data_IF_985803704241
#
_entry.id   IF_985803704241
#
_cell.length_a   1.000
_cell.length_b   1.000
_cell.length_c   1.000
_cell.angle_alpha   90.00
_cell.angle_beta   90.00
_cell.angle_gamma   90.00
#
_symmetry.space_group_name_H-M   'P 1'
#
loop_
_entity.id
_entity.type
_entity.pdbx_description
1 polymer ?
#
# COMPACT_ATOMS: atom_id res chain seq x y z
N UNK A 1 2.56 -9.33 8.56
CA UNK A 1 2.31 -9.12 7.05
C UNK A 1 1.39 -8.10 6.52
N UNK A 2 1.92 -7.26 5.40
CA UNK A 2 1.47 -6.02 4.85
C UNK A 2 -0.05 -6.63 4.06
N UNK A 3 -0.45 -5.37 4.30
CA UNK A 3 -2.28 -5.24 3.69
C UNK A 3 -2.37 -4.22 2.99
N UNK A 4 -3.37 -4.12 2.21
CA UNK A 4 -3.71 -3.20 1.35
C UNK A 4 -4.67 -2.54 2.68
N UNK A 5 -4.96 -1.03 2.44
CA UNK A 5 -5.40 -0.05 3.31
C UNK A 5 -6.36 0.78 2.48
N UNK A 6 -7.83 1.04 3.11
CA UNK A 6 -8.19 2.24 2.35
C UNK A 6 -7.23 3.98 2.25
N UNK A 7 -7.50 4.45 0.90
CA UNK A 7 -6.72 5.52 0.73
C UNK A 7 -7.77 7.15 0.72
N UNK A 8 -8.88 7.39 1.24
CA UNK A 8 -9.81 8.22 0.72
C UNK A 8 -9.82 9.46 0.39
N UNK A 9 -8.20 9.82 1.20
CA UNK A 9 -7.31 11.32 1.29
C UNK A 9 -6.03 11.12 -0.39
N UNK A 10 -5.92 10.11 -1.35
CA UNK A 10 -5.36 9.64 -1.93
C UNK A 10 -5.19 10.92 -3.33
N UNK A 11 -6.47 11.83 -3.31
CA UNK A 11 -6.46 12.65 -4.35
C UNK A 11 -6.05 14.03 -3.89
N UNK A 12 -6.10 14.26 -2.26
CA UNK A 12 -5.93 15.17 -1.58
C UNK A 12 -4.40 15.91 -1.65
N UNK A 13 -3.32 14.47 -1.91
CA UNK A 13 -1.79 14.54 -1.53
C UNK A 13 -1.44 14.62 -3.12
N UNK A 14 0.01 15.85 -3.17
CA UNK A 14 0.49 15.21 -4.55
C UNK A 14 1.63 13.97 -5.10
N UNK A 15 1.70 13.69 -3.92
CA UNK A 15 2.62 11.88 -3.44
C UNK A 15 2.46 11.29 -2.67
N UNK A 16 1.89 9.66 -2.76
CA UNK A 16 2.12 8.71 -1.91
C UNK A 16 3.79 7.65 -2.28
N UNK A 17 4.15 6.89 -0.58
CA UNK A 17 4.81 6.22 -0.85
C UNK A 17 4.65 5.17 -0.17
N UNK A 18 4.77 3.90 -0.77
CA UNK A 18 4.42 2.62 0.20
C UNK A 18 5.93 1.70 0.64
N UNK A 19 6.13 2.39 1.98
CA UNK A 19 7.18 1.86 2.39
C UNK A 19 7.44 0.36 2.94
N UNK A 20 6.07 -0.25 3.09
CA UNK A 20 5.80 -1.79 3.64
C UNK A 20 6.66 -1.77 5.36
N UNK A 21 7.32 -2.75 5.82
CA UNK A 21 8.12 -2.84 6.71
C UNK A 21 9.47 -3.10 6.47
N UNK A 22 10.32 -2.04 6.39
CA UNK A 22 11.67 -2.43 6.07
C UNK A 22 12.37 -2.79 7.04
N UNK A 23 12.38 -3.32 8.67
CA UNK A 23 12.80 -3.71 8.98
C UNK A 23 14.03 -2.62 10.12
N UNK A 24 14.92 -3.45 10.23
CA UNK A 24 16.04 -2.28 11.13
C UNK A 24 16.62 -1.83 10.37
N UNK A 25 16.85 -1.99 9.01
CA UNK A 25 17.59 -1.02 7.92
C UNK A 25 16.52 0.51 7.22
N UNK A 26 15.05 0.08 8.07
CA UNK A 26 14.08 0.84 7.32
C UNK A 26 14.57 2.62 7.15
N UNK A 27 15.85 2.90 7.62
CA UNK A 27 16.14 4.05 7.66
C UNK A 27 16.83 4.01 6.26
N UNK A 28 16.79 3.33 5.46
CA UNK A 28 17.60 3.38 4.21
C UNK A 28 15.78 3.55 3.29
N UNK A 29 14.74 4.31 3.23
CA UNK A 29 14.25 5.29 2.98
C UNK A 29 14.35 6.49 2.50
N UNK A 30 14.98 6.98 3.47
CA UNK A 30 15.96 8.16 3.52
C UNK A 30 16.60 8.19 2.01
N UNK A 31 17.51 7.87 1.96
CA UNK A 31 18.27 7.42 0.35
C UNK A 31 16.98 7.65 -0.73
N UNK A 32 16.16 6.79 -0.68
CA UNK A 32 15.02 6.69 -1.60
C UNK A 32 14.31 7.95 -2.25
N UNK A 33 14.05 8.71 -0.95
CA UNK A 33 13.56 9.98 -0.80
C UNK A 33 14.42 11.36 -1.37
N UNK A 34 15.63 11.10 -1.11
CA UNK A 34 16.65 12.07 -1.59
C UNK A 34 17.58 12.01 -2.45
N UNK A 35 18.17 10.61 -2.82
CA UNK A 35 19.04 10.29 -3.80
C UNK A 35 18.92 9.18 -4.78
N UNK A 36 17.64 8.68 -4.87
CA UNK A 36 17.42 7.12 -5.93
C UNK A 36 16.30 7.62 -6.79
N UNK A 37 16.18 6.77 -7.75
CA UNK A 37 15.43 6.54 -8.12
C UNK A 37 13.81 4.78 -7.65
N UNK A 38 12.73 5.20 -7.92
CA UNK A 38 11.53 4.34 -7.56
C UNK A 38 11.61 3.50 -9.13
N UNK A 39 11.87 2.21 -8.30
CA UNK A 39 11.86 1.12 -9.07
C UNK A 39 10.83 0.00 -8.56
N UNK A 40 10.27 0.35 -7.03
CA UNK A 40 9.33 -0.88 -6.59
C UNK A 40 7.92 -0.62 -7.84
N UNK A 41 7.08 -2.43 -8.05
CA UNK A 41 6.14 -2.17 -8.24
C UNK A 41 5.24 -2.83 -7.30
N UNK A 42 3.99 -2.51 -7.20
CA UNK A 42 3.10 -3.40 -5.99
C UNK A 42 2.91 -4.25 -6.52
N UNK A 43 2.89 -5.64 -5.02
CA UNK A 43 3.12 -6.96 -5.22
C UNK A 43 1.70 -7.14 -5.10
N UNK A 44 0.46 -6.42 -5.08
CA UNK A 44 -0.80 -6.82 -4.30
C UNK A 44 -1.83 -5.60 -5.57
N UNK A 45 -2.97 -5.87 -5.28
CA UNK A 45 -4.17 -4.88 -5.54
C UNK A 45 -4.80 -4.21 -4.54
N UNK A 46 -4.04 -2.63 -4.84
CA UNK A 46 -5.31 -1.88 -3.52
C UNK A 46 -6.78 -1.27 -4.60
N UNK A 47 -7.78 -1.72 -3.48
CA UNK A 47 -9.04 -1.82 -4.55
C UNK A 47 -9.45 -0.65 -4.34
N UNK A 48 -10.47 0.34 -4.67
CA UNK A 48 -10.93 1.59 -4.39
C UNK A 48 -11.88 1.29 -3.11
N UNK A 49 -12.47 0.49 -2.96
CA UNK A 49 -13.00 0.11 -1.58
C UNK A 49 -13.21 -1.78 -1.52
N UNK A 50 -13.39 -2.21 -0.38
CA UNK A 50 -13.52 -3.54 0.09
C UNK A 50 -14.35 -3.99 -0.77
N UNK A 51 -15.11 -3.95 -1.56
CA UNK A 51 -16.41 -4.36 -2.33
C UNK A 51 -15.61 -4.84 -3.42
N UNK A 52 -14.84 -4.14 -4.02
CA UNK A 52 -14.04 -4.35 -5.32
C UNK A 52 -13.00 -5.44 -5.37
N UNK A 53 -12.97 -5.78 -4.07
CA UNK A 53 -12.28 -7.14 -3.95
C UNK A 53 -12.62 -8.17 -4.30
N UNK A 54 -12.13 -9.23 -4.97
CA UNK A 54 -13.09 -10.46 -5.69
C UNK A 54 -13.62 -11.76 -4.59
N UNK A 55 -12.62 -11.17 -3.22
CA UNK A 55 -12.85 -12.63 -2.17
C UNK A 55 -14.20 -11.97 -1.24
N UNK A 56 -14.40 -10.37 -0.93
CA UNK A 56 -15.51 -9.69 -0.24
C UNK A 56 -16.75 -10.85 0.12
N UNK A 57 -17.42 -11.00 -0.99
CA UNK A 57 -18.59 -12.40 -1.12
C UNK A 57 -18.31 -13.52 -0.25
N UNK A 58 -17.10 -14.27 0.25
CA UNK A 58 -16.98 -15.38 0.75
C UNK A 58 -15.94 -15.19 1.63
N UNK A 59 -15.63 -13.97 1.94
CA UNK A 59 -14.76 -13.67 2.90
C UNK A 59 -15.96 -13.64 4.37
N UNK A 60 -14.80 -14.57 5.41
CA UNK A 60 -15.78 -14.08 6.68
C UNK A 60 -17.05 -15.12 6.85
N UNK A 61 -17.86 -15.21 5.45
CA UNK A 61 -19.40 -15.69 5.68
C UNK A 61 -20.29 -15.47 6.37
N UNK A 62 -21.60 -14.78 5.70
CA UNK A 62 -22.93 -14.80 6.52
C UNK A 62 -22.61 -13.43 8.14
N UNK A 63 -22.25 -12.38 8.06
CA UNK A 63 -22.47 -11.84 9.14
C UNK A 63 -23.70 -10.66 8.82
#
# INVERSE_FOLDING_TARGET
MACAVAMPWVDDVNSAIHAWYGGQENGALAEVLLWRDFSGKLPITFPRCIEDHGATPYFLGDV
#
